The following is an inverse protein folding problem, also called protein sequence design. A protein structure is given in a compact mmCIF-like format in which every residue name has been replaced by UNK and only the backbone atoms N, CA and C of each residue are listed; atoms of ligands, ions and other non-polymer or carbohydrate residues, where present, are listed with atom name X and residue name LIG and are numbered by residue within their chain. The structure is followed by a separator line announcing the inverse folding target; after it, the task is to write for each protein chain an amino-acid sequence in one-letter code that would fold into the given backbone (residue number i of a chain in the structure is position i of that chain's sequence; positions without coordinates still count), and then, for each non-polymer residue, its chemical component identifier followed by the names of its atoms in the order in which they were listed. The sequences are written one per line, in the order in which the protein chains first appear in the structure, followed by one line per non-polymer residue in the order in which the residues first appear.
data_IF_996568161020
#
_entry.id   IF_996568161020
#
_cell.length_a   1.000
_cell.length_b   1.000
_cell.length_c   1.000
_cell.angle_alpha   90.00
_cell.angle_beta   90.00
_cell.angle_gamma   90.00
#
_symmetry.space_group_name_H-M   'P 1'
#
loop_
_entity.id
_entity.type
_entity.pdbx_description
1 polymer ?
#
# COMPACT_ATOMS: atom_id res chain seq x y z
N UNK A 1 24.67 -29.86 18.21
CA UNK A 1 23.80 -28.78 18.55
C UNK A 1 23.30 -28.15 17.36
N UNK A 2 21.96 -28.32 17.13
CA UNK A 2 21.19 -27.51 16.16
C UNK A 2 20.61 -26.07 16.68
N UNK A 3 20.83 -25.09 16.15
CA UNK A 3 20.59 -24.17 16.09
C UNK A 3 19.69 -23.63 15.20
N UNK A 4 18.57 -23.51 16.55
CA UNK A 4 17.21 -22.82 15.60
C UNK A 4 17.57 -21.68 15.65
N UNK A 5 17.52 -21.36 14.05
CA UNK A 5 17.28 -19.64 13.80
C UNK A 5 15.94 -19.40 13.77
N UNK A 6 15.45 -18.79 15.04
CA UNK A 6 14.04 -18.65 14.79
C UNK A 6 13.84 -17.00 14.79
N UNK A 7 13.44 -16.71 13.21
CA UNK A 7 12.84 -16.31 12.18
C UNK A 7 11.89 -15.36 13.00
N UNK A 8 12.39 -14.43 13.94
CA UNK A 8 11.43 -13.56 14.86
C UNK A 8 10.95 -12.31 13.57
N UNK A 9 9.97 -12.46 12.36
CA UNK A 9 9.69 -11.84 11.56
C UNK A 9 7.79 -11.53 12.30
N UNK A 10 7.92 -9.35 11.85
CA UNK A 10 6.67 -9.14 12.44
C UNK A 10 5.42 -9.81 11.08
N UNK A 11 4.48 -10.27 12.16
CA UNK A 11 3.28 -11.08 11.35
C UNK A 11 2.52 -9.76 11.15
N UNK A 12 2.26 -8.56 9.98
CA UNK A 12 1.59 -8.09 9.65
C UNK A 12 -0.22 -8.34 9.65
N UNK A 13 -0.89 -8.67 10.73
CA UNK A 13 -2.19 -8.87 10.77
C UNK A 13 -3.04 -7.75 9.97
N UNK A 14 -4.07 -8.13 9.62
CA UNK A 14 -4.79 -7.79 8.52
C UNK A 14 -4.63 -8.27 6.95
N UNK A 15 -5.30 -7.77 6.03
CA UNK A 15 -5.65 -8.12 4.88
C UNK A 15 -5.36 -6.48 3.97
N UNK A 16 -4.94 -6.73 3.15
CA UNK A 16 -4.41 -5.57 2.51
C UNK A 16 -5.56 -4.18 2.48
N UNK A 17 -6.96 -4.74 2.50
CA UNK A 17 -8.08 -3.23 2.72
C UNK A 17 -7.90 -3.00 3.66
N UNK A 18 -7.56 -3.67 4.93
CA UNK A 18 -7.11 -3.06 5.92
C UNK A 18 -6.10 -2.03 6.90
N UNK A 19 -5.48 -1.85 5.60
CA UNK A 19 -4.29 -0.97 5.89
C UNK A 19 -4.36 -0.17 4.70
N UNK A 20 -4.43 -0.67 3.69
CA UNK A 20 -4.01 0.38 2.52
C UNK A 20 -5.44 1.08 2.56
N UNK A 21 -5.00 2.63 2.54
CA UNK A 21 -6.09 4.13 2.21
C UNK A 21 -5.47 4.84 0.74
N UNK A 22 -6.45 5.23 -0.01
CA UNK A 22 -6.50 6.09 -1.14
C UNK A 22 -5.54 7.36 -1.08
N UNK A 23 -4.23 7.45 -1.47
CA UNK A 23 -3.57 8.77 -1.63
C UNK A 23 -4.04 9.54 -2.43
N UNK A 24 -4.35 11.44 -2.16
CA UNK A 24 -4.91 12.09 -2.39
C UNK A 24 -3.74 12.80 -2.19
N UNK A 25 -3.20 13.49 -3.66
CA UNK A 25 -2.41 14.51 -3.93
C UNK A 25 -2.46 15.98 -3.74
N UNK A 26 -2.63 16.82 -2.98
CA UNK A 26 -2.56 18.36 -3.08
C UNK A 26 -2.12 18.89 -4.19
N UNK A 27 -2.61 19.86 -4.94
CA UNK A 27 -2.20 21.04 -5.97
C UNK A 27 -1.05 21.13 -6.46
N UNK A 28 -0.57 21.37 -4.92
CA UNK A 28 0.72 22.27 -4.50
C UNK A 28 1.63 20.99 -4.21
N UNK A 29 1.43 19.72 -4.64
CA UNK A 29 2.30 18.62 -4.09
C UNK A 29 3.24 18.49 -5.57
N UNK A 30 4.55 18.46 -5.43
CA UNK A 30 5.46 18.28 -6.58
C UNK A 30 5.76 16.41 -6.54
N UNK A 31 5.52 16.53 -8.10
CA UNK A 31 5.59 14.76 -8.21
C UNK A 31 5.83 14.84 -9.40
N UNK A 32 6.67 13.68 -9.93
CA UNK A 32 7.29 13.20 -11.10
C UNK A 32 5.74 12.09 -11.76
N UNK A 33 6.05 12.27 -13.22
CA UNK A 33 5.10 11.80 -13.82
C UNK A 33 4.77 10.05 -13.65
N UNK A 34 5.97 9.22 -12.96
CA UNK A 34 6.25 7.99 -12.53
C UNK A 34 5.24 8.11 -11.34
N UNK A 35 5.50 9.03 -10.09
CA UNK A 35 5.02 8.63 -9.32
C UNK A 35 3.07 8.81 -9.19
N UNK A 36 2.87 9.66 -9.92
CA UNK A 36 1.80 9.84 -10.39
C UNK A 36 1.10 8.78 -10.77
N UNK A 37 1.61 8.21 -11.65
CA UNK A 37 1.07 6.69 -12.36
C UNK A 37 1.08 5.89 -11.34
N UNK A 38 1.68 5.82 -10.42
CA UNK A 38 1.74 4.85 -9.58
C UNK A 38 1.02 4.94 -8.98
N UNK A 39 0.58 6.37 -8.31
CA UNK A 39 -0.96 6.89 -6.98
C UNK A 39 -1.80 6.35 -7.92
N UNK A 40 -1.82 6.50 -9.27
CA UNK A 40 -3.47 6.37 -10.13
C UNK A 40 -3.86 4.79 -9.94
N UNK A 41 -2.71 3.85 -10.15
CA UNK A 41 -2.88 2.69 -9.83
C UNK A 41 -2.98 1.65 -8.66
N UNK A 42 -2.30 2.59 -8.11
CA UNK A 42 -2.53 2.00 -6.44
C UNK A 42 -3.71 2.12 -5.97
N UNK A 43 -4.53 3.60 -6.52
CA UNK A 43 -5.97 3.75 -5.99
C UNK A 43 -6.78 2.90 -7.04
N UNK A 44 -6.34 2.98 -7.91
CA UNK A 44 -7.38 1.66 -8.87
C UNK A 44 -7.53 0.47 -8.49
N UNK A 45 -6.42 -0.08 -8.37
CA UNK A 45 -6.14 -1.48 -7.42
C UNK A 45 -7.00 -1.21 -5.82
N UNK A 46 -6.64 -0.75 -5.48
CA UNK A 46 -7.67 0.06 -3.90
C UNK A 46 -9.28 0.07 -4.13
N UNK A 47 -9.54 0.37 -5.48
CA UNK A 47 -10.91 0.78 -5.41
C UNK A 47 -11.80 -0.81 -5.97
N UNK A 48 -10.86 -1.26 -7.09
CA UNK A 48 -11.25 -2.95 -7.48
C UNK A 48 -11.70 -3.41 -6.32
N UNK A 49 -10.50 -3.71 -5.83
CA UNK A 49 -10.39 -4.89 -4.62
C UNK A 49 -11.39 -4.64 -3.13
N UNK A 50 -10.91 -3.36 -2.91
CA UNK A 50 -11.54 -3.11 -1.67
C UNK A 50 -12.85 -2.10 -1.62
N UNK A 51 -13.19 -1.91 -2.82
CA UNK A 51 -14.48 -1.21 -3.00
C UNK A 51 -14.46 0.56 -2.40
N UNK A 52 -12.93 1.19 -2.09
CA UNK A 52 -13.15 2.23 -1.60
C UNK A 52 -13.23 3.24 -2.58
N UNK A 53 -13.51 4.50 -2.59
CA UNK A 53 -13.36 5.26 -3.57
C UNK A 53 -12.25 6.19 -3.19
N UNK A 54 -11.33 6.68 -4.39
CA UNK A 54 -10.28 7.11 -4.21
C UNK A 54 -10.57 8.71 -4.17
#
# INVERSE_FOLDING_TARGET
MLIALSASGCVTAGSYCDVARPVRPSVEDKMTEGTKRQILAENEKLAKLCGVKP
#
